data_IF_600160937746
#
_entry.id   IF_600160937746
#
_cell.length_a   1.000
_cell.length_b   1.000
_cell.length_c   1.000
_cell.angle_alpha   90.00
_cell.angle_beta   90.00
_cell.angle_gamma   90.00
#
_symmetry.space_group_name_H-M   'P 1'
#
loop_
_entity.id
_entity.type
_entity.pdbx_description
1 polymer ?
#
# COMPACT_ATOMS: atom_id res chain seq x y z
N UNK A 1 -11.73 -16.45 6.03
CA UNK A 1 -12.67 -15.13 5.23
C UNK A 1 -11.08 -13.98 5.84
N UNK A 2 -11.45 -12.93 4.47
CA UNK A 2 -10.22 -12.04 4.72
C UNK A 2 -10.80 -11.42 5.79
N UNK A 3 -9.70 -10.60 7.01
CA UNK A 3 -10.28 -9.77 7.52
C UNK A 3 -10.29 -7.93 7.66
N UNK A 4 -9.87 -8.30 6.40
CA UNK A 4 -9.78 -6.25 5.65
C UNK A 4 -10.59 -6.73 4.43
N UNK A 5 -11.60 -5.32 4.50
CA UNK A 5 -12.59 -4.78 2.78
C UNK A 5 -11.18 -4.76 2.09
N UNK A 6 -10.40 -3.37 2.94
CA UNK A 6 -9.79 -2.87 1.63
C UNK A 6 -8.27 -2.80 2.55
N UNK A 7 -6.95 -2.58 1.93
CA UNK A 7 -5.99 -2.33 2.70
C UNK A 7 -4.89 -1.52 2.11
N UNK A 8 -4.81 -0.10 2.47
CA UNK A 8 -4.20 1.12 1.95
C UNK A 8 -2.33 0.40 1.97
N UNK A 9 -1.68 0.88 0.61
CA UNK A 9 -0.34 0.45 0.95
C UNK A 9 0.38 1.92 0.59
N UNK A 10 1.27 2.58 1.50
CA UNK A 10 1.80 3.48 1.39
C UNK A 10 3.55 3.68 1.64
N UNK A 11 4.29 4.67 1.02
CA UNK A 11 5.68 5.02 1.53
C UNK A 11 5.62 5.74 2.51
N UNK A 12 4.30 6.79 2.99
CA UNK A 12 4.46 7.79 4.03
C UNK A 12 3.50 7.53 4.89
N UNK A 13 3.56 8.00 6.18
CA UNK A 13 2.45 7.59 7.01
C UNK A 13 1.38 8.95 7.00
N UNK A 14 1.72 9.81 5.92
CA UNK A 14 1.57 11.17 6.39
C UNK A 14 -0.65 11.25 5.55
N UNK A 15 -0.74 9.64 4.67
CA UNK A 15 -1.88 9.99 3.96
C UNK A 15 -2.64 9.24 5.11
N UNK A 16 -2.23 8.77 6.26
CA UNK A 16 -3.51 7.87 6.93
C UNK A 16 -4.54 8.53 7.11
N UNK A 17 -4.12 9.51 8.25
CA UNK A 17 -5.04 10.57 8.40
C UNK A 17 -6.41 10.62 7.88
N UNK A 18 -6.24 11.47 6.41
CA UNK A 18 -7.07 12.02 4.93
C UNK A 18 -7.60 10.75 4.75
N UNK A 19 -7.11 9.42 4.57
CA UNK A 19 -7.85 8.02 4.03
C UNK A 19 -8.89 7.44 5.07
N UNK A 20 -8.09 7.58 6.29
CA UNK A 20 -9.10 7.34 7.62
C UNK A 20 -10.62 8.38 7.76
N UNK A 21 -10.52 9.56 7.30
CA UNK A 21 -11.52 10.92 7.39
C UNK A 21 -11.90 10.03 5.92
N UNK A 22 -12.02 10.21 4.62
CA UNK A 22 -12.25 9.46 3.88
C UNK A 22 -13.16 8.37 3.53
N UNK A 23 -12.82 7.29 4.59
CA UNK A 23 -13.26 6.00 4.50
C UNK A 23 -14.36 6.13 5.48
N UNK A 24 -14.63 6.39 6.36
CA UNK A 24 -15.20 6.93 7.40
C UNK A 24 -16.40 8.03 7.06
N UNK A 25 -16.56 9.12 5.63
CA UNK A 25 -17.56 9.62 5.07
C UNK A 25 -18.19 8.65 3.80
N UNK A 26 -17.47 7.94 3.39
CA UNK A 26 -17.94 7.12 2.14
C UNK A 26 -18.27 6.11 2.25
N UNK A 27 -17.56 5.30 3.08
CA UNK A 27 -17.82 3.87 3.40
C UNK A 27 -17.46 3.49 4.92
N UNK A 28 -18.21 3.83 5.78
CA UNK A 28 -17.83 3.30 7.13
C UNK A 28 -18.16 2.63 7.65
N UNK A 29 -18.64 1.07 6.99
CA UNK A 29 -19.27 -0.09 7.07
C UNK A 29 -17.83 -0.72 6.26
N UNK A 30 -16.66 -0.34 5.93
CA UNK A 30 -15.88 -0.90 5.58
C UNK A 30 -14.42 -1.67 6.32
N UNK A 31 -13.96 -2.62 6.38
CA UNK A 31 -12.79 -3.28 7.65
C UNK A 31 -11.63 -2.61 6.76
N UNK A 32 -10.65 -1.76 7.13
CA UNK A 32 -9.70 -0.88 6.38
C UNK A 32 -8.59 -0.96 7.42
N UNK A 33 -7.40 -1.46 6.78
CA UNK A 33 -5.91 -1.43 7.29
C UNK A 33 -5.07 -0.60 6.03
N UNK A 34 -4.14 -0.34 7.24
CA UNK A 34 -2.89 0.59 6.36
C UNK A 34 -1.51 0.04 6.81
N UNK A 35 -0.85 0.50 5.86
CA UNK A 35 0.87 -0.20 5.85
C UNK A 35 1.37 0.62 5.45
N UNK A 36 2.46 1.57 6.06
CA UNK A 36 3.13 2.38 5.47
C UNK A 36 4.94 2.07 5.33
N UNK A 37 5.88 1.31 4.34
CA UNK A 37 6.30 1.26 4.05
C UNK A 37 7.45 2.77 3.64
N UNK A 38 8.06 3.69 4.63
CA UNK A 38 9.35 4.69 4.94
C UNK A 38 10.23 3.71 3.72
N UNK A 39 11.29 2.78 3.98
CA UNK A 39 11.99 1.90 3.67
C UNK A 39 12.19 2.24 2.53
N UNK A 40 10.68 1.25 1.69
CA UNK A 40 10.96 1.00 0.29
C UNK A 40 11.23 2.47 -1.07
N UNK A 41 10.90 3.89 -0.74
CA UNK A 41 10.94 5.13 -0.28
C UNK A 41 12.09 6.01 -0.89
N UNK A 42 12.64 5.56 0.57
CA UNK A 42 14.44 5.56 1.13
C UNK A 42 15.34 4.69 0.11
N UNK A 43 14.91 3.61 -0.21
CA UNK A 43 15.66 2.66 -1.52
C UNK A 43 15.69 3.06 -2.54
N UNK A 44 14.76 3.65 -3.30
CA UNK A 44 14.31 4.34 -4.33
C UNK A 44 15.19 5.84 -4.60
N UNK A 45 15.19 6.27 -3.53
CA UNK A 45 16.31 7.80 -3.34
C UNK A 45 17.55 7.81 -3.37
N UNK A 46 17.46 6.33 -2.79
CA UNK A 46 19.22 6.09 -2.81
C UNK A 46 20.01 5.45 -4.14
N UNK A 47 19.08 4.99 -5.15
CA UNK A 47 19.25 4.53 -6.65
C UNK A 47 19.35 3.39 -6.57
N UNK A 48 18.35 2.48 -5.66
CA UNK A 48 18.46 0.95 -5.49
C UNK A 48 17.94 0.13 -7.02
N UNK A 49 18.61 -0.80 -7.57
CA UNK A 49 18.11 -1.13 -8.75
C UNK A 49 16.66 -1.26 -8.36
N UNK A 50 15.96 -0.96 -9.64
CA UNK A 50 14.42 -1.22 -9.45
C UNK A 50 13.94 -2.38 -9.37
N UNK A 51 14.56 -3.90 -10.25
CA UNK A 51 14.35 -4.98 -10.54
C UNK A 51 14.02 -5.30 -9.10
N UNK A 52 15.33 -4.98 -7.91
CA UNK A 52 14.67 -5.38 -6.26
C UNK A 52 13.35 -4.50 -5.53
N UNK A 53 13.48 -3.32 -5.92
CA UNK A 53 12.57 -2.78 -5.50
C UNK A 53 10.65 -3.10 -5.76
N UNK A 54 10.80 -3.51 -7.24
CA UNK A 54 9.79 -4.15 -7.72
C UNK A 54 8.94 -5.29 -7.31
N UNK A 55 10.13 -6.31 -6.90
CA UNK A 55 10.09 -7.63 -6.24
C UNK A 55 9.43 -6.99 -4.80
N UNK A 56 10.41 -6.35 -4.10
CA UNK A 56 9.76 -5.84 -2.67
C UNK A 56 8.44 -5.38 -2.92
N UNK A 57 7.81 -4.52 -3.45
CA UNK A 57 6.24 -3.67 -3.83
C UNK A 57 5.52 -5.41 -4.12
N UNK A 58 5.56 -5.47 -4.90
CA UNK A 58 4.74 -6.68 -5.26
C UNK A 58 4.75 -8.25 -4.71
N UNK A 59 6.00 -8.86 -3.74
CA UNK A 59 5.64 -9.47 -2.07
C UNK A 59 5.17 -8.80 -1.20
N UNK A 60 5.39 -7.33 -0.85
CA UNK A 60 4.55 -6.59 -0.08
C UNK A 60 2.54 -6.71 -0.25
N UNK A 61 2.49 -6.57 -1.54
CA UNK A 61 0.98 -6.32 -2.37
C UNK A 61 0.26 -8.35 -2.52
N UNK A 62 1.38 -8.64 -2.71
CA UNK A 62 1.04 -10.38 -2.58
C UNK A 62 0.77 -10.41 -0.75
N UNK A 63 1.10 -10.34 -0.09
CA UNK A 63 1.37 -10.42 1.34
C UNK A 63 -0.06 -9.83 1.97
N UNK A 64 0.01 -8.54 1.56
CA UNK A 64 -1.37 -7.06 1.93
C UNK A 64 -2.75 -8.05 1.20
N UNK A 65 -2.61 -8.98 0.20
CA UNK A 65 -4.01 -9.67 -0.54
C UNK A 65 -4.49 -10.92 0.00
N UNK A 66 -3.35 -11.59 1.13
CA UNK A 66 -3.90 -12.79 1.68
C UNK A 66 -4.58 -12.09 3.05
N UNK A 67 -4.85 -10.50 3.56
CA UNK A 67 -5.35 -10.22 4.20
C UNK A 67 -6.29 -9.68 4.27
N UNK A 68 -6.54 -9.09 2.98
CA UNK A 68 -7.54 -8.13 2.11
C UNK A 68 -8.65 -8.26 0.97
N UNK A 69 -9.52 -8.11 1.22
CA UNK A 69 -10.15 -8.41 -0.77
C UNK A 69 -9.63 -7.21 -1.81
N UNK A 70 -8.93 -6.36 -1.49
CA UNK A 70 -8.59 -5.14 -2.17
C UNK A 70 -7.45 -4.91 -1.48
N UNK A 71 -6.14 -4.38 -2.46
CA UNK A 71 -4.88 -3.99 -2.06
C UNK A 71 -4.90 -2.39 -2.85
N UNK A 72 -4.69 -1.32 -2.08
CA UNK A 72 -4.97 0.14 -2.70
C UNK A 72 -3.57 0.48 -2.52
N UNK A 73 -2.93 0.90 -4.00
CA UNK A 73 -1.48 1.38 -3.72
C UNK A 73 -1.67 2.62 -3.78
N UNK A 74 -1.42 4.02 -2.91
CA UNK A 74 -1.53 5.50 -2.94
C UNK A 74 -0.56 6.52 -3.62
N UNK A 75 0.70 5.41 -2.79
CA UNK A 75 2.02 6.73 -3.49
C UNK A 75 2.52 6.16 -5.05
N UNK A 76 2.51 7.04 -5.68
CA UNK A 76 2.86 6.76 -7.69
C UNK A 76 4.46 6.69 -7.22
N UNK A 77 5.07 6.88 -6.65
CA UNK A 77 6.62 6.17 -6.03
C UNK A 77 6.78 4.50 -6.26
N UNK A 78 5.65 3.98 -6.02
CA UNK A 78 5.51 2.42 -6.27
C UNK A 78 4.23 2.05 -7.12
N UNK A 79 3.69 2.97 -7.64
CA UNK A 79 2.56 2.52 -8.17
C UNK A 79 3.00 1.55 -9.42
N UNK A 80 3.95 1.87 -10.19
CA UNK A 80 4.24 1.51 -11.31
C UNK A 80 4.80 -0.17 -11.22
N UNK A 81 5.33 -0.19 -9.51
CA UNK A 81 5.65 -1.51 -9.26
C UNK A 81 4.78 -2.38 -9.38
N UNK A 82 4.01 -1.96 -8.43
CA UNK A 82 2.60 -2.86 -8.25
C UNK A 82 1.69 -3.05 -9.18
N UNK A 83 1.59 -2.12 -10.41
CA UNK A 83 1.26 -2.07 -11.90
C UNK A 83 1.51 -3.43 -12.66
N UNK A 84 2.95 -3.88 -12.71
CA UNK A 84 3.43 -4.97 -13.10
C UNK A 84 3.84 -6.31 -12.30
N UNK A 85 2.63 -6.71 -11.75
CA UNK A 85 2.40 -7.58 -10.97
C UNK A 85 1.97 -9.24 -11.74
#
# INVERSE_FOLDING_TARGET
MKPYDLYFLHTSPVHIPSFSELIKELAPDLNVANFADAELLKRLVAGEDESKVTKSVQDKVRELSEQAKLVVCTCSSIGRFAESL
#
